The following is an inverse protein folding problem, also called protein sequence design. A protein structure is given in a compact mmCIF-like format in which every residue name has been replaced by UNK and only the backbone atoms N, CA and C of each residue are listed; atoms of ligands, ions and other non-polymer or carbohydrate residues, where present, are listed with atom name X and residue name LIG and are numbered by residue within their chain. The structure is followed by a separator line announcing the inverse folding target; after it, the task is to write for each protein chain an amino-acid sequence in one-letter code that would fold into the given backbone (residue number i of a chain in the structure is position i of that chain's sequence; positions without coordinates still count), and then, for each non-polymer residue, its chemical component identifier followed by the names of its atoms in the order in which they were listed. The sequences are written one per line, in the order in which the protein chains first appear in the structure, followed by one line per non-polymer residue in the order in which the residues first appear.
data_IF_131633383384
#
_entry.id   IF_131633383384
#
_cell.length_a   1.000
_cell.length_b   1.000
_cell.length_c   1.000
_cell.angle_alpha   90.00
_cell.angle_beta   90.00
_cell.angle_gamma   90.00
#
_symmetry.space_group_name_H-M   'P 1'
#
loop_
_entity.id
_entity.type
_entity.pdbx_description
1 polymer ?
#
# COMPACT_ATOMS: atom_id res chain seq x y z
N UNK A 1 -41.87 -0.74 7.92
CA UNK A 1 -41.99 -0.92 6.53
C UNK A 1 -41.60 0.65 6.01
N UNK A 2 -40.03 0.63 5.44
CA UNK A 2 -39.55 1.85 4.66
C UNK A 2 -40.14 1.79 3.11
N UNK A 3 -40.86 2.50 2.89
CA UNK A 3 -40.83 2.94 1.44
C UNK A 3 -39.72 3.00 0.64
N UNK A 4 -39.66 2.77 -0.72
CA UNK A 4 -38.47 2.71 -1.62
C UNK A 4 -39.27 3.55 -2.67
N UNK A 5 -38.34 4.85 -2.52
CA UNK A 5 -38.48 5.67 -3.87
C UNK A 5 -37.56 5.60 -4.60
N UNK A 6 -38.30 6.28 -6.06
CA UNK A 6 -37.17 5.77 -7.32
C UNK A 6 -36.38 7.67 -7.80
N UNK A 7 -35.17 7.64 -7.64
CA UNK A 7 -34.83 8.92 -8.04
C UNK A 7 -34.55 8.57 -9.54
N UNK A 8 -35.11 9.28 -10.59
CA UNK A 8 -35.11 9.79 -11.79
C UNK A 8 -33.79 10.68 -12.70
N UNK A 9 -33.01 10.09 -13.61
CA UNK A 9 -31.76 10.81 -14.07
C UNK A 9 -31.98 10.92 -15.21
N UNK A 10 -31.13 11.92 -15.91
CA UNK A 10 -30.82 11.33 -17.47
C UNK A 10 -29.05 11.13 -17.64
N UNK A 11 -29.45 10.30 -18.17
CA UNK A 11 -28.01 9.22 -17.94
C UNK A 11 -27.46 8.89 -19.54
N UNK A 12 -26.16 8.69 -19.60
CA UNK A 12 -25.68 7.94 -20.96
C UNK A 12 -25.08 6.59 -20.43
N UNK A 13 -25.44 5.25 -20.97
CA UNK A 13 -25.07 4.28 -20.85
C UNK A 13 -23.86 4.06 -21.57
N UNK A 14 -22.40 3.95 -21.21
CA UNK A 14 -21.21 3.97 -22.12
C UNK A 14 -20.79 2.23 -22.47
N UNK A 15 -20.49 2.34 -23.20
CA UNK A 15 -20.77 0.35 -23.66
C UNK A 15 -19.47 0.02 -23.88
N UNK A 16 -18.90 0.00 -22.85
CA UNK A 16 -17.22 -0.55 -22.29
C UNK A 16 -17.25 -2.04 -22.23
N UNK A 17 -18.54 -2.42 -21.59
CA UNK A 17 -18.52 -3.72 -20.80
C UNK A 17 -19.88 -4.61 -21.40
N UNK A 18 -19.74 -5.58 -21.70
CA UNK A 18 -21.53 -5.73 -21.53
C UNK A 18 -21.94 -6.39 -20.10
N UNK A 19 -21.06 -6.58 -19.52
CA UNK A 19 -20.87 -7.48 -17.67
C UNK A 19 -20.87 -6.38 -16.88
N UNK A 20 -20.64 -5.06 -17.13
CA UNK A 20 -20.13 -4.19 -16.01
C UNK A 20 -21.06 -3.13 -16.88
N UNK A 21 -22.66 -2.47 -16.33
CA UNK A 21 -23.20 -1.28 -17.34
C UNK A 21 -22.41 -0.42 -16.54
N UNK A 22 -21.64 1.05 -17.28
CA UNK A 22 -21.63 2.34 -16.89
C UNK A 22 -22.32 3.27 -17.70
N UNK A 23 -22.81 3.95 -16.08
CA UNK A 23 -23.51 5.20 -16.44
C UNK A 23 -22.86 6.67 -16.15
N UNK A 24 -22.95 7.78 -16.91
CA UNK A 24 -22.63 8.80 -16.80
C UNK A 24 -23.84 9.86 -16.50
N UNK A 25 -24.08 10.68 -15.55
CA UNK A 25 -25.26 11.23 -15.17
C UNK A 25 -24.98 12.18 -14.27
N UNK A 26 -25.89 13.10 -13.54
CA UNK A 26 -26.06 14.08 -12.74
C UNK A 26 -26.73 13.60 -11.71
N UNK A 27 -26.15 14.26 -10.08
CA UNK A 27 -27.09 14.26 -8.85
C UNK A 27 -26.71 15.81 -8.46
N UNK A 28 -27.94 16.21 -7.70
CA UNK A 28 -27.99 17.22 -7.10
C UNK A 28 -26.79 17.39 -5.98
N UNK A 29 -26.11 18.08 -5.12
CA UNK A 29 -25.34 18.01 -4.25
C UNK A 29 -26.06 17.40 -2.84
N UNK A 30 -27.31 17.62 -2.62
CA UNK A 30 -27.97 16.85 -1.77
C UNK A 30 -28.22 15.42 -1.70
N UNK A 31 -28.52 15.08 -3.41
CA UNK A 31 -28.93 13.67 -3.91
C UNK A 31 -27.66 12.65 -3.67
N UNK A 32 -26.60 13.40 -3.55
CA UNK A 32 -25.39 12.96 -3.29
C UNK A 32 -25.19 12.04 -1.50
N UNK A 33 -25.74 12.97 -0.64
CA UNK A 33 -26.18 12.50 0.16
C UNK A 33 -27.16 11.40 0.59
N UNK A 34 -28.49 11.08 -0.35
CA UNK A 34 -29.80 10.45 -0.28
C UNK A 34 -28.70 9.30 -0.77
N UNK A 35 -28.26 9.22 -2.18
CA UNK A 35 -27.92 7.92 -3.01
C UNK A 35 -26.53 7.28 -2.31
N UNK A 36 -25.45 7.97 -1.95
CA UNK A 36 -24.57 7.08 -1.66
C UNK A 36 -24.01 7.38 -0.25
N UNK A 37 -23.11 6.23 0.16
CA UNK A 37 -22.61 5.92 1.65
C UNK A 37 -20.88 5.78 1.25
N UNK A 38 -20.23 6.50 2.45
CA UNK A 38 -18.26 6.08 1.83
C UNK A 38 -19.06 4.60 2.50
N UNK A 39 -17.83 3.97 1.85
CA UNK A 39 -17.43 2.39 3.02
C UNK A 39 -16.98 2.65 4.02
N UNK A 40 -17.06 2.68 4.76
CA UNK A 40 -16.51 2.46 6.62
C UNK A 40 -16.01 1.34 6.84
N UNK A 41 -14.92 1.56 7.30
CA UNK A 41 -14.28 0.36 7.32
C UNK A 41 -13.46 0.00 8.81
N UNK A 42 -14.14 -1.17 9.12
CA UNK A 42 -13.95 -1.54 10.90
C UNK A 42 -12.90 -2.82 10.18
N UNK A 43 -12.46 -2.97 11.37
CA UNK A 43 -12.00 -4.45 12.01
C UNK A 43 -12.48 -5.10 12.26
N UNK A 44 -12.76 -6.86 11.88
CA UNK A 44 -13.48 -7.14 12.75
C UNK A 44 -12.47 -8.02 14.18
N UNK A 45 -13.52 -8.79 14.71
CA UNK A 45 -12.74 -9.16 16.23
C UNK A 45 -11.61 -10.02 15.68
N UNK A 46 -11.31 -10.33 14.07
CA UNK A 46 -10.31 -11.60 14.13
C UNK A 46 -8.75 -10.48 13.81
N UNK A 47 -8.98 -8.69 13.40
CA UNK A 47 -7.87 -8.24 12.84
C UNK A 47 -7.87 -8.24 11.70
N UNK A 48 -8.71 -9.05 10.81
CA UNK A 48 -8.75 -8.70 9.26
C UNK A 48 -9.33 -7.40 9.07
N UNK A 49 -8.53 -6.53 7.90
CA UNK A 49 -8.96 -5.61 7.87
C UNK A 49 -9.94 -5.20 7.12
N UNK A 50 -10.92 -4.82 6.72
CA UNK A 50 -12.09 -4.60 6.09
C UNK A 50 -12.16 -3.00 5.59
N UNK A 51 -11.82 -2.14 4.60
CA UNK A 51 -10.46 -2.21 4.43
C UNK A 51 -9.38 -0.94 4.92
N UNK A 52 -9.75 0.25 4.41
CA UNK A 52 -8.50 1.44 3.94
C UNK A 52 -9.29 2.65 4.41
N UNK A 53 -8.85 3.63 5.68
CA UNK A 53 -9.23 4.97 5.55
C UNK A 53 -8.47 5.96 5.83
N UNK A 54 -7.96 6.66 4.70
CA UNK A 54 -7.34 8.06 4.68
C UNK A 54 -7.47 8.85 5.79
N UNK A 55 -7.16 9.34 7.16
CA UNK A 55 -7.54 10.43 7.73
C UNK A 55 -7.73 11.72 6.93
N UNK A 56 -9.00 11.92 6.86
CA UNK A 56 -9.33 13.24 6.16
C UNK A 56 -8.67 14.15 6.64
N UNK A 57 -7.76 14.74 5.21
CA UNK A 57 -7.07 15.62 5.37
C UNK A 57 -8.22 17.48 5.76
N UNK A 58 -8.60 17.44 7.22
CA UNK A 58 -9.61 18.86 7.04
C UNK A 58 -9.14 19.92 6.76
N UNK A 59 -8.38 20.04 6.58
CA UNK A 59 -7.92 21.26 5.46
C UNK A 59 -8.02 21.49 3.81
N UNK A 60 -8.23 19.95 3.36
CA UNK A 60 -8.21 19.93 1.54
C UNK A 60 -9.69 19.91 1.73
N UNK A 61 -10.69 19.17 2.68
CA UNK A 61 -12.15 19.48 2.88
C UNK A 61 -12.77 20.58 2.32
N UNK A 62 -11.84 21.60 3.26
CA UNK A 62 -12.47 23.31 3.47
C UNK A 62 -11.59 24.20 2.33
N UNK A 63 -10.95 23.48 2.01
CA UNK A 63 -10.58 24.58 0.34
C UNK A 63 -11.58 23.64 -0.55
N UNK A 64 -11.81 22.39 -0.84
CA UNK A 64 -13.18 22.25 -1.70
C UNK A 64 -14.42 23.00 -1.33
N UNK A 65 -14.56 22.72 -0.19
CA UNK A 65 -16.23 23.20 0.40
C UNK A 65 -16.17 25.24 -0.26
N UNK A 66 -15.19 25.47 0.33
CA UNK A 66 -14.58 27.37 -0.16
C UNK A 66 -14.75 27.18 -1.59
N UNK A 67 -14.30 26.49 -2.49
CA UNK A 67 -14.32 26.44 -3.79
C UNK A 67 -15.50 26.69 -4.33
N UNK A 68 -16.19 25.44 -3.77
CA UNK A 68 -17.74 25.02 -4.06
C UNK A 68 -19.20 26.43 -4.06
N UNK A 69 -18.28 26.91 -3.14
CA UNK A 69 -19.30 28.12 -1.94
C UNK A 69 -18.79 29.81 -3.01
N UNK A 70 -18.46 29.15 -4.11
CA UNK A 70 -17.79 30.88 -4.78
C UNK A 70 -19.03 31.20 -5.42
N UNK A 71 -19.00 32.72 -6.40
CA UNK A 71 -19.58 32.86 -7.33
C UNK A 71 -20.09 31.95 -8.12
N UNK A 72 -18.73 31.21 -9.02
CA UNK A 72 -19.15 30.13 -10.59
C UNK A 72 -18.33 29.34 -10.32
N UNK A 73 -18.42 27.54 -9.23
CA UNK A 73 -17.52 27.05 -9.08
C UNK A 73 -18.01 26.22 -10.31
N UNK A 74 -17.17 26.12 -10.83
CA UNK A 74 -16.69 24.59 -11.92
C UNK A 74 -16.49 23.55 -11.39
N UNK A 75 -17.48 22.35 -11.30
CA UNK A 75 -16.62 21.47 -11.36
C UNK A 75 -17.00 20.03 -12.03
N UNK A 76 -15.65 19.76 -12.58
CA UNK A 76 -15.72 19.04 -13.57
C UNK A 76 -15.37 17.42 -13.20
N UNK A 77 -14.54 17.38 -12.10
CA UNK A 77 -14.02 16.28 -11.58
C UNK A 77 -15.21 15.51 -10.64
N UNK A 78 -16.33 14.87 -11.42
CA UNK A 78 -17.19 14.09 -10.54
C UNK A 78 -16.71 13.00 -9.88
N UNK A 79 -18.15 12.23 -9.30
CA UNK A 79 -17.98 11.25 -8.48
C UNK A 79 -18.04 10.01 -8.74
N UNK A 80 -17.56 8.92 -8.38
CA UNK A 80 -17.66 7.20 -9.15
C UNK A 80 -18.48 6.87 -8.02
N UNK A 81 -19.41 5.90 -8.34
CA UNK A 81 -20.35 5.28 -7.91
C UNK A 81 -20.80 3.81 -7.97
N UNK A 82 -20.28 3.46 -7.05
CA UNK A 82 -20.43 1.66 -7.24
C UNK A 82 -22.46 1.54 -7.05
N UNK A 83 -22.79 1.26 -8.40
CA UNK A 83 -24.21 1.48 -8.18
C UNK A 83 -24.71 -0.16 -7.84
N UNK A 84 -25.82 -0.64 -7.52
CA UNK A 84 -26.58 -1.83 -6.62
C UNK A 84 -27.45 -2.57 -7.81
N UNK A 85 -27.42 -3.57 -7.98
CA UNK A 85 -28.37 -4.73 -9.27
C UNK A 85 -29.54 -3.72 -8.99
N UNK A 86 -30.17 -3.32 -8.68
CA UNK A 86 -31.39 -2.63 -8.55
C UNK A 86 -31.73 -1.45 -9.44
N UNK A 87 -30.79 -0.86 -9.81
CA UNK A 87 -30.98 0.31 -10.64
C UNK A 87 -31.80 -0.52 -11.94
N UNK A 88 -32.43 0.74 -12.50
CA UNK A 88 -33.43 0.57 -13.90
C UNK A 88 -32.90 1.12 -14.53
N UNK A 89 -32.89 1.01 -16.09
CA UNK A 89 -32.04 1.50 -17.05
C UNK A 89 -33.54 1.90 -18.12
N UNK A 90 -33.89 2.91 -18.84
CA UNK A 90 -34.62 2.79 -19.70
C UNK A 90 -34.12 3.64 -20.90
N UNK A 91 -33.69 3.45 -21.84
CA UNK A 91 -33.24 3.61 -22.70
C UNK A 91 -34.49 4.86 -23.75
N UNK A 92 -33.72 5.60 -24.13
CA UNK A 92 -34.35 6.86 -25.21
C UNK A 92 -34.71 6.14 -26.20
N UNK A 93 -36.25 6.28 -26.93
CA UNK A 93 -36.78 6.01 -27.81
C UNK A 93 -36.13 6.88 -29.37
N UNK A 94 -36.22 6.10 -30.36
CA UNK A 94 -35.29 7.63 -31.38
C UNK A 94 -34.23 7.12 -32.60
N UNK A 95 -34.24 7.25 -33.47
CA UNK A 95 -32.97 6.63 -34.70
C UNK A 95 -31.99 7.40 -34.20
N UNK A 96 -31.47 8.36 -33.27
CA UNK A 96 -30.36 9.15 -32.98
C UNK A 96 -29.61 8.82 -31.36
N UNK A 97 -30.33 7.56 -30.83
CA UNK A 97 -30.26 7.95 -29.15
C UNK A 97 -28.50 6.90 -29.04
N UNK A 98 -27.83 6.56 -29.83
CA UNK A 98 -27.00 5.59 -29.86
C UNK A 98 -25.95 6.39 -30.70
N UNK A 99 -24.43 6.75 -30.31
CA UNK A 99 -23.40 6.70 -31.22
C UNK A 99 -22.45 5.68 -31.38
N UNK A 100 -23.28 4.36 -31.42
CA UNK A 100 -22.01 3.20 -30.52
C UNK A 100 -21.07 3.21 -29.81
N UNK A 101 -21.19 4.38 -28.84
CA UNK A 101 -19.88 4.46 -27.87
C UNK A 101 -21.22 4.74 -26.44
N UNK A 102 -22.16 5.21 -26.49
CA UNK A 102 -23.12 5.37 -25.54
C UNK A 102 -24.60 5.60 -25.81
N UNK A 103 -25.55 4.86 -25.35
CA UNK A 103 -26.51 4.69 -24.99
C UNK A 103 -27.62 5.96 -24.16
N UNK A 104 -28.53 6.64 -25.18
CA UNK A 104 -28.89 8.09 -23.90
C UNK A 104 -30.22 7.45 -23.59
N UNK A 105 -30.01 7.60 -22.16
CA UNK A 105 -31.61 7.36 -21.78
C UNK A 105 -31.91 7.42 -20.07
N UNK A 106 -32.83 7.19 -19.35
CA UNK A 106 -32.88 7.43 -18.21
C UNK A 106 -32.66 6.42 -17.04
N UNK A 107 -31.74 6.58 -16.17
CA UNK A 107 -31.53 6.01 -14.83
C UNK A 107 -32.42 6.19 -13.72
N UNK A 108 -32.60 5.03 -13.06
CA UNK A 108 -33.54 4.99 -12.09
C UNK A 108 -32.75 4.42 -10.94
N UNK A 109 -32.74 5.12 -9.63
CA UNK A 109 -31.99 4.59 -8.22
C UNK A 109 -32.62 4.71 -7.27
N UNK A 110 -32.76 3.41 -6.71
CA UNK A 110 -33.69 3.14 -5.58
C UNK A 110 -33.09 3.83 -4.47
N UNK A 111 -34.05 4.85 -3.45
CA UNK A 111 -33.61 5.94 -2.46
C UNK A 111 -35.06 5.51 -1.43
N UNK A 112 -33.98 5.24 0.04
CA UNK A 112 -34.96 5.50 0.78
C UNK A 112 -35.11 6.48 1.36
N UNK A 113 -37.18 6.89 1.46
CA UNK A 113 -38.33 7.70 1.96
C UNK A 113 -37.52 8.44 2.87
N UNK A 114 -36.67 7.73 4.02
CA UNK A 114 -35.87 7.90 5.64
C UNK A 114 -34.65 8.80 5.09
N UNK A 115 -34.45 10.18 5.46
CA UNK A 115 -33.37 10.55 5.20
C UNK A 115 -32.32 9.76 6.08
N UNK A 116 -32.37 8.89 6.83
CA UNK A 116 -31.48 8.04 7.51
C UNK A 116 -31.23 6.69 7.25
N UNK A 117 -32.34 6.39 6.54
CA UNK A 117 -32.53 4.70 5.47
C UNK A 117 -31.27 4.73 5.06
N UNK A 118 -31.48 3.49 4.60
CA UNK A 118 -29.68 2.82 3.75
C UNK A 118 -29.58 3.22 2.61
N UNK A 119 -28.52 3.67 2.36
CA UNK A 119 -28.04 4.43 0.56
C UNK A 119 -27.88 3.16 -0.40
N UNK A 120 -28.36 3.07 -1.23
CA UNK A 120 -28.24 2.40 -2.48
C UNK A 120 -26.99 1.82 -2.82
N UNK A 121 -26.20 3.00 -3.16
CA UNK A 121 -24.84 2.92 -3.93
C UNK A 121 -23.54 3.56 -2.81
N UNK A 122 -22.14 3.04 -3.20
CA UNK A 122 -21.45 3.30 -2.36
C UNK A 122 -20.18 4.35 -3.12
N UNK A 123 -19.61 5.19 -2.45
CA UNK A 123 -18.35 6.18 -3.04
C UNK A 123 -17.27 5.21 -3.18
N UNK A 124 -16.74 5.36 -4.32
CA UNK A 124 -15.98 4.88 -4.70
C UNK A 124 -14.32 6.03 -4.87
N UNK A 125 -14.65 6.65 -5.63
CA UNK A 125 -13.81 7.93 -5.45
C UNK A 125 -14.63 9.30 -5.68
N UNK A 126 -13.47 10.31 -4.45
CA UNK A 126 -14.24 11.24 -4.53
C UNK A 126 -14.87 11.73 -3.20
N UNK A 127 -14.26 10.56 -2.15
CA UNK A 127 -14.39 10.95 -0.74
C UNK A 127 -14.28 12.02 -0.12
N UNK A 128 -13.65 12.84 -0.42
CA UNK A 128 -13.36 13.86 -0.04
C UNK A 128 -14.21 15.29 -0.37
N UNK A 129 -14.58 14.83 -1.60
CA UNK A 129 -15.23 16.22 -2.16
C UNK A 129 -16.89 15.65 -2.02
N UNK A 130 -17.22 14.38 -1.82
CA UNK A 130 -19.11 13.87 -1.45
C UNK A 130 -18.77 14.94 0.17
N UNK A 131 -17.71 14.98 0.91
CA UNK A 131 -17.98 15.26 2.32
C UNK A 131 -17.79 16.99 2.18
N UNK A 132 -17.59 17.10 1.12
CA UNK A 132 -17.31 18.96 0.90
C UNK A 132 -18.33 19.39 0.21
N UNK A 133 -19.11 18.18 -0.93
CA UNK A 133 -20.57 18.71 -1.23
C UNK A 133 -21.81 18.33 0.02
N UNK A 134 -21.31 17.65 0.98
CA UNK A 134 -22.42 17.62 2.46
C UNK A 134 -22.08 18.78 3.25
N UNK A 135 -21.71 19.79 3.12
CA UNK A 135 -21.02 20.99 3.60
C UNK A 135 -21.54 22.21 3.12
N UNK A 136 -21.54 21.95 1.58
CA UNK A 136 -21.60 23.31 0.33
C UNK A 136 -23.02 23.98 0.95
N UNK A 137 -23.06 25.29 0.54
CA UNK A 137 -24.23 25.99 0.48
C UNK A 137 -25.24 25.14 -0.53
N UNK A 138 -24.55 25.33 -2.01
CA UNK A 138 -25.05 25.28 -3.17
C UNK A 138 -25.45 23.60 -2.87
N UNK A 139 -26.48 23.77 -2.32
CA UNK A 139 -27.45 22.03 -2.33
C UNK A 139 -27.97 21.50 -3.85
N UNK A 140 -27.56 22.33 -4.97
CA UNK A 140 -28.70 21.72 -6.09
C UNK A 140 -27.81 21.97 -7.17
N UNK A 141 -26.32 21.92 -6.58
CA UNK A 141 -24.99 22.20 -7.60
C UNK A 141 -25.34 20.84 -8.13
N UNK A 142 -25.37 20.74 -9.61
CA UNK A 142 -25.22 19.64 -10.43
C UNK A 142 -24.20 19.00 -10.57
N UNK A 143 -23.70 17.87 -9.77
CA UNK A 143 -22.06 16.72 -9.55
C UNK A 143 -22.53 16.05 -10.29
N UNK A 144 -21.34 16.06 -11.68
CA UNK A 144 -21.19 14.66 -12.22
C UNK A 144 -20.91 13.54 -11.97
N UNK A 145 -21.63 12.29 -12.09
CA UNK A 145 -21.14 10.92 -11.84
C UNK A 145 -20.71 10.08 -12.59
N UNK A 146 -19.98 9.10 -12.36
CA UNK A 146 -19.81 7.80 -13.21
C UNK A 146 -20.05 6.73 -12.07
N UNK A 147 -20.78 6.05 -12.46
CA UNK A 147 -21.67 5.32 -11.39
C UNK A 147 -21.77 3.34 -12.92
N UNK A 148 -20.74 2.83 -11.78
CA UNK A 148 -21.21 1.32 -12.45
C UNK A 148 -21.95 0.68 -11.53
N UNK A 149 -22.38 -0.84 -12.05
CA UNK A 149 -23.54 -1.37 -11.36
C UNK A 149 -22.58 -2.92 -10.91
N UNK A 150 -22.55 -2.80 -9.85
CA UNK A 150 -21.18 -3.99 -9.12
C UNK A 150 -22.89 -5.07 -8.42
N UNK A 151 -22.07 -6.15 -8.85
CA UNK A 151 -23.28 -7.21 -8.09
C UNK A 151 -22.96 -7.54 -7.01
N UNK A 152 -21.12 -7.45 -6.59
CA UNK A 152 -20.72 -7.71 -5.30
C UNK A 152 -19.94 -6.96 -4.68
N UNK A 153 -19.93 -6.95 -3.43
CA UNK A 153 -18.57 -6.83 -2.73
C UNK A 153 -17.33 -6.26 -3.53
N UNK A 154 -17.15 -7.66 -3.86
CA UNK A 154 -16.07 -7.73 -4.30
C UNK A 154 -15.50 -7.42 -5.80
N UNK A 155 -16.40 -6.84 -6.87
CA UNK A 155 -16.28 -6.09 -8.08
C UNK A 155 -16.29 -4.88 -7.06
N UNK A 156 -16.79 -3.85 -6.48
CA UNK A 156 -16.84 -3.12 -5.69
C UNK A 156 -15.39 -2.69 -5.39
N UNK A 157 -14.47 -3.67 -4.51
CA UNK A 157 -13.06 -3.72 -4.04
C UNK A 157 -12.15 -3.28 -5.49
N UNK A 158 -12.59 -4.11 -6.23
CA UNK A 158 -11.19 -4.15 -7.56
C UNK A 158 -11.69 -3.06 -7.65
N UNK A 159 -12.85 -2.76 -8.67
CA UNK A 159 -12.66 -1.06 -9.18
C UNK A 159 -12.41 -0.02 -8.29
N UNK A 160 -12.39 -0.55 -6.81
CA UNK A 160 -11.88 1.09 -5.92
C UNK A 160 -10.80 0.95 -6.20
N UNK A 161 -9.53 -0.63 -6.16
CA UNK A 161 -8.59 -0.06 -6.00
C UNK A 161 -7.85 0.52 -7.83
N UNK A 162 -8.69 -0.21 -9.16
CA UNK A 162 -8.71 0.25 -10.11
C UNK A 162 -8.62 1.84 -10.59
N UNK A 163 -9.71 2.03 -9.85
CA UNK A 163 -10.24 4.01 -9.99
C UNK A 163 -9.27 4.88 -8.71
N UNK A 164 -8.60 4.22 -8.11
CA UNK A 164 -7.88 4.92 -7.13
C UNK A 164 -6.66 5.16 -7.26
N UNK A 165 -5.98 4.46 -8.54
CA UNK A 165 -4.60 3.71 -8.45
C UNK A 165 -3.77 5.51 -9.46
N UNK A 166 -4.62 6.21 -9.44
CA UNK A 166 -3.98 7.52 -10.18
C UNK A 166 -3.27 8.71 -9.17
N UNK A 167 -3.69 8.37 -8.18
CA UNK A 167 -2.52 9.08 -6.81
C UNK A 167 -1.38 7.94 -6.21
N UNK A 168 -0.31 7.54 -6.20
CA UNK A 168 0.11 6.53 -5.48
C UNK A 168 -0.21 6.67 -4.34
N UNK A 169 -0.61 5.49 -4.35
CA UNK A 169 -0.62 5.44 -2.45
C UNK A 169 0.45 4.89 -1.99
N UNK A 170 0.67 6.05 -0.71
CA UNK A 170 1.91 5.59 -0.02
C UNK A 170 2.56 4.47 -0.20
N UNK A 171 3.70 3.93 -0.60
CA UNK A 171 4.22 2.92 -0.55
C UNK A 171 4.03 2.09 0.21
N UNK A 172 3.71 2.43 1.87
CA UNK A 172 3.39 1.80 2.85
C UNK A 172 2.62 1.22 2.66
N UNK A 173 1.44 1.70 2.37
CA UNK A 173 -0.16 1.18 2.23
C UNK A 173 -0.11 -0.16 0.88
N UNK A 174 0.45 0.24 -0.22
CA UNK A 174 0.74 -0.42 -0.90
C UNK A 174 1.03 -1.46 -0.75
N UNK A 175 2.24 -1.84 0.05
CA UNK A 175 2.59 -2.92 0.72
C UNK A 175 1.83 -4.05 1.54
N UNK A 176 1.34 -2.98 2.47
CA UNK A 176 0.13 -3.80 3.37
C UNK A 176 -0.77 -4.29 2.49
N UNK A 177 -1.29 -3.90 1.42
CA UNK A 177 -2.15 -4.69 1.04
C UNK A 177 -2.05 -5.66 -0.06
N UNK A 178 -0.79 -5.90 -0.80
CA UNK A 178 -0.37 -6.75 -1.62
C UNK A 178 -0.55 -7.85 -1.37
N UNK A 179 -0.18 -9.16 0.29
CA UNK A 179 -0.54 -9.99 0.34
C UNK A 179 -1.49 -10.65 -0.17
N UNK A 180 -2.77 -9.75 -0.01
CA UNK A 180 -4.04 -10.46 0.36
C UNK A 180 -4.76 -10.18 -1.52
N UNK A 181 -3.47 -9.73 -2.66
CA UNK A 181 -4.67 -9.55 -4.15
C UNK A 181 -4.35 -10.58 -4.97
N UNK A 182 -4.90 -11.49 -5.41
CA UNK A 182 -4.48 -12.65 -6.08
C UNK A 182 -4.39 -12.24 -7.30
N UNK A 183 -4.36 -11.05 -7.91
CA UNK A 183 -4.92 -10.39 -9.12
C UNK A 183 -4.07 -8.49 -9.15
N UNK A 184 -3.18 -8.80 -9.67
CA UNK A 184 -2.26 -7.15 -9.21
C UNK A 184 -2.43 -6.47 -10.51
N UNK A 185 -3.20 -5.05 -10.70
CA UNK A 185 -2.98 -4.34 -11.54
C UNK A 185 -2.62 -3.79 -12.35
N UNK A 186 -0.41 -3.99 -12.14
CA UNK A 186 0.00 -3.60 -12.98
C UNK A 186 1.38 -4.85 -12.65
N UNK A 187 2.36 -5.01 -13.32
CA UNK A 187 3.72 -5.77 -13.43
C UNK A 187 4.65 -5.03 -12.16
N UNK A 188 4.69 -3.85 -11.95
CA UNK A 188 5.48 -3.29 -10.90
C UNK A 188 4.54 -3.82 -9.15
N UNK A 189 3.41 -4.13 -9.00
CA UNK A 189 3.02 -3.81 -8.23
C UNK A 189 2.90 -5.57 -7.53
N UNK A 190 2.85 -6.23 -8.42
CA UNK A 190 2.98 -7.97 -8.86
C UNK A 190 4.76 -8.55 -8.18
N UNK A 191 5.70 -7.49 -8.33
CA UNK A 191 7.06 -7.57 -8.02
C UNK A 191 7.36 -7.45 -6.32
N UNK A 192 6.47 -6.43 -5.69
CA UNK A 192 6.48 -6.29 -4.45
C UNK A 192 5.73 -6.95 -3.48
N UNK A 193 4.70 -8.16 -4.19
CA UNK A 193 3.85 -8.82 -3.51
C UNK A 193 4.72 -9.97 -2.55
N UNK A 194 5.09 -10.33 -2.95
CA UNK A 194 6.07 -11.49 -2.59
C UNK A 194 6.78 -11.21 -1.32
N UNK A 195 7.76 -9.72 -1.71
CA UNK A 195 8.68 -8.96 -0.59
C UNK A 195 7.52 -8.43 0.63
N UNK A 196 6.51 -8.24 0.56
CA UNK A 196 5.32 -7.34 0.83
C UNK A 196 5.21 -8.69 2.69
N UNK A 197 4.56 -9.78 1.87
CA UNK A 197 4.15 -10.55 2.65
C UNK A 197 5.22 -11.23 3.37
N UNK A 198 6.41 -11.47 2.94
CA UNK A 198 7.79 -11.41 3.72
C UNK A 198 8.10 -10.77 4.95
N UNK A 199 8.03 -9.90 4.55
CA UNK A 199 7.97 -8.43 5.81
C UNK A 199 6.66 -8.81 6.61
N UNK A 200 5.78 -9.15 6.53
CA UNK A 200 4.63 -9.27 7.02
C UNK A 200 5.31 -10.57 7.91
N UNK A 201 5.15 -11.60 7.71
CA UNK A 201 5.58 -12.65 8.32
C UNK A 201 6.94 -12.40 9.01
N UNK A 202 7.60 -11.58 8.77
CA UNK A 202 8.98 -11.09 9.68
C UNK A 202 8.30 -10.05 11.21
N UNK A 203 7.43 -9.62 10.41
CA UNK A 203 6.49 -8.68 11.70
C UNK A 203 5.92 -9.59 12.59
N UNK A 204 5.57 -10.38 12.12
CA UNK A 204 3.88 -11.38 13.07
C UNK A 204 4.73 -12.51 14.11
N UNK A 205 6.43 -12.89 12.82
CA UNK A 205 6.73 -13.96 13.56
C UNK A 205 7.42 -14.13 14.78
N UNK A 206 7.16 -14.84 15.77
CA UNK A 206 7.65 -15.27 17.44
C UNK A 206 9.31 -15.17 17.37
N UNK A 207 10.04 -15.47 16.16
CA UNK A 207 11.60 -15.81 16.17
C UNK A 207 12.37 -15.02 15.61
N UNK A 208 11.16 -13.88 14.92
CA UNK A 208 12.00 -12.59 14.11
C UNK A 208 12.50 -11.51 14.91
N UNK A 209 13.56 -11.40 14.92
CA UNK A 209 13.82 -9.94 15.77
C UNK A 209 13.12 -8.60 14.86
N UNK A 210 12.26 -8.84 13.99
CA UNK A 210 11.38 -7.16 13.48
C UNK A 210 10.11 -7.70 14.45
N UNK A 211 9.57 -8.76 15.07
CA UNK A 211 8.22 -8.67 16.02
C UNK A 211 8.09 -7.62 16.60
N UNK A 212 7.10 -6.78 15.82
CA UNK A 212 6.65 -5.88 16.30
C UNK A 212 6.96 -4.27 16.43
N UNK A 213 8.19 -4.29 15.92
CA UNK A 213 8.65 -3.09 15.34
C UNK A 213 9.39 -2.65 13.98
N UNK A 214 8.92 -3.38 13.29
CA UNK A 214 8.30 -2.63 11.68
C UNK A 214 7.59 -1.73 11.52
N UNK A 215 7.61 -0.09 11.48
CA UNK A 215 6.86 0.77 11.09
C UNK A 215 5.92 0.78 9.86
N UNK A 216 4.47 0.45 9.70
CA UNK A 216 3.39 0.49 9.12
C UNK A 216 2.99 1.45 8.91
N UNK A 217 2.58 2.46 7.56
CA UNK A 217 1.51 3.24 7.37
C UNK A 217 0.28 3.27 8.25
N UNK A 218 -0.73 2.04 8.30
CA UNK A 218 -1.41 1.52 9.29
C UNK A 218 -1.11 1.72 10.76
N UNK A 219 0.26 1.90 11.41
CA UNK A 219 0.57 1.64 12.82
C UNK A 219 0.11 2.68 13.86
N UNK A 220 -0.92 2.52 14.48
CA UNK A 220 -1.03 3.41 15.49
C UNK A 220 -0.19 4.60 15.80
N UNK A 221 -0.43 5.93 16.18
CA UNK A 221 0.54 6.56 16.87
C UNK A 221 0.79 6.10 18.02
N UNK A 222 0.44 5.43 19.00
CA UNK A 222 1.15 5.38 19.86
C UNK A 222 2.05 4.05 20.42
N UNK A 223 1.78 3.37 19.19
CA UNK A 223 2.50 2.14 18.47
C UNK A 223 3.64 2.92 17.95
N UNK A 224 3.63 3.77 17.38
CA UNK A 224 4.64 4.29 16.43
C UNK A 224 6.16 4.56 17.24
N UNK A 225 5.66 4.89 18.69
CA UNK A 225 7.16 4.81 19.68
C UNK A 225 7.56 3.55 19.56
N UNK A 226 7.39 2.36 19.59
CA UNK A 226 7.68 1.00 19.64
C UNK A 226 8.26 0.49 18.31
N UNK A 227 8.33 1.65 17.34
CA UNK A 227 8.77 0.58 15.65
C UNK A 227 9.70 1.89 15.04
N UNK A 228 10.45 0.86 14.95
CA UNK A 228 12.02 1.29 14.63
C UNK A 228 12.52 1.44 13.53
N UNK A 229 11.54 0.57 12.60
CA UNK A 229 12.26 0.19 11.52
C UNK A 229 11.01 0.69 10.24
N UNK A 230 11.30 1.45 8.88
CA UNK A 230 10.12 1.30 8.04
C UNK A 230 9.70 0.21 6.84
N UNK A 231 8.76 0.00 6.57
CA UNK A 231 8.12 -1.35 6.24
C UNK A 231 9.30 -1.08 4.48
N UNK A 232 9.62 0.07 3.94
CA UNK A 232 9.57 0.24 2.74
C UNK A 232 11.18 0.22 2.60
N UNK A 233 11.78 0.32 3.74
CA UNK A 233 13.17 0.31 3.24
C UNK A 233 13.73 -2.20 3.53
N UNK A 234 12.76 -2.69 4.33
CA UNK A 234 12.83 -3.99 4.28
C UNK A 234 12.24 -4.28 2.59
N UNK A 235 11.03 -4.05 2.61
CA UNK A 235 10.40 -4.71 1.55
C UNK A 235 11.59 -4.50 0.18
N UNK A 236 12.46 -3.52 0.15
CA UNK A 236 12.80 -3.14 -0.97
C UNK A 236 14.40 -4.18 -1.14
N UNK A 237 14.48 -4.31 0.42
CA UNK A 237 15.87 -5.01 0.69
C UNK A 237 15.72 -6.48 0.10
N UNK A 238 14.51 -7.07 0.61
CA UNK A 238 14.17 -8.29 0.25
C UNK A 238 13.97 -7.98 -1.35
N UNK A 239 13.16 -7.55 -1.47
CA UNK A 239 12.87 -7.20 -3.47
C UNK A 239 14.30 -7.48 -3.87
N UNK A 240 15.25 -6.92 -3.96
CA UNK A 240 16.77 -6.43 -4.09
C UNK A 240 17.33 -8.18 -4.38
N UNK A 241 16.93 -8.74 -3.18
CA UNK A 241 17.82 -9.75 -3.25
C UNK A 241 16.90 -11.21 -4.14
N UNK A 242 15.75 -10.78 -3.68
CA UNK A 242 14.77 -11.88 -5.10
C UNK A 242 14.97 -11.35 -6.28
N UNK A 243 14.89 -10.14 -6.80
CA UNK A 243 14.94 -10.31 -7.91
C UNK A 243 16.55 -10.47 -8.89
N UNK A 244 17.67 -10.17 -8.36
CA UNK A 244 18.40 -10.07 -8.33
C UNK A 244 19.38 -11.40 -8.90
N UNK A 245 19.91 -11.61 -9.89
CA UNK A 245 20.24 -13.15 -10.23
C UNK A 245 21.53 -13.49 -8.72
N UNK A 246 22.19 -12.14 -8.52
CA UNK A 246 23.29 -12.58 -7.71
C UNK A 246 22.88 -12.06 -6.16
N UNK A 247 21.35 -12.12 -6.07
CA UNK A 247 20.84 -12.39 -4.68
C UNK A 247 20.22 -13.63 -3.92
N UNK A 248 21.18 -13.84 -2.27
CA UNK A 248 20.95 -14.91 -1.66
C UNK A 248 19.39 -16.12 -2.05
N UNK A 249 18.58 -14.48 -2.11
CA UNK A 249 16.87 -15.44 -2.40
C UNK A 249 16.23 -15.99 -3.56
N UNK A 250 16.84 -15.14 -4.67
CA UNK A 250 16.79 -15.81 -6.03
C UNK A 250 17.37 -17.35 -6.43
N UNK A 251 17.50 -17.83 -5.58
CA UNK A 251 17.36 -19.29 -6.21
C UNK A 251 15.82 -20.08 -5.80
N UNK A 252 15.32 -19.65 -4.40
CA UNK A 252 14.12 -19.47 -4.32
C UNK A 252 12.76 -19.55 -4.83
N UNK A 253 13.35 -18.80 -5.48
CA UNK A 253 12.29 -18.76 -6.35
C UNK A 253 12.45 -19.16 -7.75
N UNK A 254 11.38 -20.13 -8.27
CA UNK A 254 11.55 -21.14 -9.76
C UNK A 254 10.61 -20.25 -10.16
N UNK A 255 11.15 -19.39 -11.34
CA UNK A 255 10.70 -18.80 -12.44
C UNK A 255 9.95 -19.78 -13.63
N UNK A 256 10.15 -20.72 -13.84
CA UNK A 256 9.27 -21.23 -14.23
C UNK A 256 8.35 -22.43 -14.06
N UNK A 257 8.04 -22.35 -13.02
CA UNK A 257 7.06 -22.83 -12.21
C UNK A 257 5.60 -22.21 -11.53
N UNK A 258 6.63 -20.88 -11.61
CA UNK A 258 5.93 -19.60 -10.73
C UNK A 258 5.87 -19.86 -9.57
N UNK A 259 6.64 -20.80 -8.54
CA UNK A 259 6.83 -21.47 -7.61
C UNK A 259 7.98 -20.85 -6.63
N UNK A 260 7.43 -20.41 -5.55
CA UNK A 260 8.44 -20.11 -4.47
C UNK A 260 8.72 -20.93 -2.93
N UNK A 261 9.89 -20.96 -2.79
CA UNK A 261 9.87 -22.04 -1.13
C UNK A 261 9.73 -20.19 -0.10
N UNK A 262 8.55 -20.15 0.43
CA UNK A 262 8.57 -19.23 1.21
C UNK A 262 9.30 -19.45 2.71
N UNK A 263 9.43 -21.32 3.12
CA UNK A 263 9.67 -21.95 4.30
C UNK A 263 11.42 -21.18 4.37
N UNK A 264 12.05 -21.44 3.18
CA UNK A 264 13.23 -21.21 2.90
C UNK A 264 14.18 -20.10 3.22
N UNK A 265 13.18 -19.13 3.11
CA UNK A 265 13.16 -17.52 2.47
C UNK A 265 12.69 -17.28 3.97
N UNK A 266 11.89 -17.88 4.85
CA UNK A 266 11.87 -17.22 6.01
C UNK A 266 12.60 -17.79 7.09
N UNK A 267 13.44 -19.03 6.99
CA UNK A 267 14.82 -19.72 7.78
C UNK A 267 15.81 -18.67 7.37
N UNK A 268 16.03 -18.17 5.73
CA UNK A 268 17.16 -17.90 6.10
C UNK A 268 17.25 -16.15 6.39
N UNK A 269 15.82 -15.34 6.26
CA UNK A 269 15.81 -13.99 6.84
C UNK A 269 15.81 -14.15 8.06
N UNK A 270 15.26 -14.97 8.74
CA UNK A 270 15.26 -15.11 10.05
C UNK A 270 16.46 -15.16 10.80
N UNK A 271 17.34 -16.33 10.45
CA UNK A 271 18.82 -16.45 10.54
C UNK A 271 19.65 -15.29 10.18
N UNK A 272 19.68 -14.51 8.99
CA UNK A 272 20.44 -13.87 9.05
C UNK A 272 19.90 -12.23 9.57
N UNK A 273 18.78 -11.89 9.69
CA UNK A 273 18.28 -10.44 10.70
C UNK A 273 18.57 -11.01 12.50
N UNK A 274 18.74 -12.07 12.83
CA UNK A 274 18.65 -12.52 14.16
C UNK A 274 19.99 -12.41 14.55
N UNK A 275 21.18 -12.51 13.08
CA UNK A 275 22.46 -12.47 13.51
C UNK A 275 22.93 -11.04 13.63
N UNK A 276 22.35 -10.38 12.94
CA UNK A 276 21.95 -8.98 12.94
C UNK A 276 21.99 -8.02 13.91
N UNK A 277 21.06 -8.77 14.62
CA UNK A 277 20.84 -8.45 16.02
C UNK A 277 21.45 -8.41 16.86
N UNK A 278 21.88 -10.30 17.27
CA UNK A 278 23.12 -10.57 18.18
C UNK A 278 24.30 -9.61 18.18
N UNK A 279 24.79 -9.55 16.93
CA UNK A 279 25.90 -8.67 16.71
C UNK A 279 25.80 -7.36 16.70
N UNK A 280 24.92 -6.32 16.29
CA UNK A 280 24.47 -5.32 16.94
C UNK A 280 23.55 -4.85 17.79
N UNK A 281 23.47 -5.78 19.15
CA UNK A 281 22.52 -5.60 19.73
C UNK A 281 22.53 -4.24 20.66
N UNK A 282 23.41 -3.15 20.34
CA UNK A 282 23.82 -1.70 21.16
C UNK A 282 22.84 -1.03 19.96
N UNK A 283 22.95 -1.55 18.64
CA UNK A 283 22.36 -0.75 17.81
C UNK A 283 20.98 -0.54 16.95
N UNK A 284 20.53 -2.21 17.76
CA UNK A 284 18.90 -2.36 17.77
C UNK A 284 18.23 -1.86 18.14
N UNK A 285 16.82 -1.74 17.92
CA UNK A 285 15.56 -1.10 18.62
C UNK A 285 15.63 0.11 18.65
N UNK A 286 16.64 1.27 17.88
CA UNK A 286 17.03 2.64 18.76
C UNK A 286 16.41 3.28 17.55
N UNK A 287 15.59 4.23 17.89
CA UNK A 287 15.09 5.53 16.64
C UNK A 287 16.78 5.87 15.90
N UNK A 288 15.99 6.26 14.55
CA UNK A 288 17.10 6.03 13.78
C UNK A 288 18.17 7.56 13.88
N UNK A 289 17.60 8.42 14.89
CA UNK A 289 18.51 9.22 15.67
C UNK A 289 19.62 9.17 16.55
N UNK A 290 19.71 7.93 16.68
CA UNK A 290 20.78 7.16 18.22
C UNK A 290 21.12 5.65 17.08
N UNK A 291 20.73 5.25 16.14
CA UNK A 291 21.20 4.19 15.17
C UNK A 291 21.21 4.70 13.94
N UNK A 292 22.16 4.30 13.19
CA UNK A 292 21.88 4.40 11.03
C UNK A 292 21.68 2.82 11.06
N UNK A 293 21.71 1.88 12.16
CA UNK A 293 21.53 0.60 11.35
C UNK A 293 19.90 0.63 11.54
N UNK A 294 19.33 0.92 12.21
CA UNK A 294 17.89 1.30 12.13
C UNK A 294 17.16 2.32 11.41
N UNK A 295 17.55 2.80 10.41
CA UNK A 295 17.43 3.72 9.96
C UNK A 295 17.81 3.21 8.22
N UNK A 296 16.73 3.83 7.23
CA UNK A 296 16.44 2.82 6.10
C UNK A 296 17.61 2.59 5.35
N UNK A 297 18.93 3.61 5.86
CA UNK A 297 20.02 3.11 4.86
C UNK A 297 20.60 2.19 5.67
N UNK A 298 21.36 2.12 6.70
CA UNK A 298 21.22 0.95 7.26
C UNK A 298 20.86 -0.58 6.66
N UNK A 299 19.61 -0.43 6.88
CA UNK A 299 18.64 -1.82 6.73
C UNK A 299 18.78 -2.09 5.04
N UNK A 300 18.83 -1.42 4.15
CA UNK A 300 19.17 -1.23 2.88
C UNK A 300 20.63 -2.09 2.55
N UNK A 301 21.52 -1.58 3.29
CA UNK A 301 23.20 -1.60 3.23
C UNK A 301 23.16 -3.22 3.63
N UNK A 302 22.25 -3.50 4.98
CA UNK A 302 22.73 -4.87 5.38
C UNK A 302 21.82 -5.87 4.82
N UNK A 303 20.62 -5.26 4.04
CA UNK A 303 20.29 -5.93 2.84
C UNK A 303 21.02 -7.02 1.79
N UNK A 304 21.94 -5.76 1.53
CA UNK A 304 23.02 -6.13 0.07
C UNK A 304 23.53 -7.09 0.45
N UNK A 305 24.45 -6.85 1.66
CA UNK A 305 25.25 -7.54 2.35
C UNK A 305 25.02 -9.00 3.10
N UNK A 306 23.33 -9.07 3.79
CA UNK A 306 22.94 -10.32 3.43
C UNK A 306 23.00 -11.25 2.26
N UNK A 307 23.51 -11.32 0.98
CA UNK A 307 23.69 -11.62 -0.46
C UNK A 307 25.44 -12.06 -0.59
N UNK A 308 26.06 -12.01 0.30
CA UNK A 308 26.94 -12.21 0.45
C UNK A 308 27.66 -13.31 1.86
N UNK A 309 27.03 -12.80 2.67
CA UNK A 309 27.14 -13.57 4.04
C UNK A 309 26.20 -15.14 3.86
N UNK A 310 25.26 -14.79 3.30
CA UNK A 310 24.22 -16.38 3.71
C UNK A 310 24.92 -17.09 2.36
N UNK A 311 25.55 -16.76 1.38
CA UNK A 311 26.17 -17.51 0.42
C UNK A 311 26.92 -18.45 0.89
N UNK A 312 27.79 -18.29 2.26
CA UNK A 312 28.50 -19.58 3.05
C UNK A 312 27.71 -19.82 4.25
N UNK A 313 26.58 -19.80 4.60
CA UNK A 313 25.52 -20.57 5.72
C UNK A 313 24.44 -20.61 5.03
N UNK A 314 24.08 -22.14 5.31
CA UNK A 314 23.01 -23.07 5.19
C UNK A 314 21.82 -22.80 5.76
N UNK A 315 20.95 -22.81 5.08
CA UNK A 315 19.41 -21.83 5.58
C UNK A 315 18.52 -23.19 6.31
N UNK A 316 18.80 -24.29 6.33
CA UNK A 316 18.65 -25.56 6.83
C UNK A 316 19.09 -26.09 8.04
N UNK A 317 20.55 -25.39 8.45
CA UNK A 317 21.27 -25.75 9.50
C UNK A 317 20.65 -25.00 10.45
N UNK A 318 20.70 -25.66 11.69
CA UNK A 318 20.10 -25.12 13.20
C UNK A 318 20.65 -23.92 13.71
N UNK A 319 22.03 -23.95 13.14
CA UNK A 319 23.37 -22.92 13.47
C UNK A 319 23.64 -21.87 12.09
N UNK A 320 22.43 -22.11 11.47
CA UNK A 320 22.52 -20.69 10.73
C UNK A 320 23.05 -19.62 11.10
N UNK A 321 21.79 -19.05 12.23
CA UNK A 321 21.92 -17.65 13.08
C UNK A 321 23.66 -17.56 13.42
N UNK A 322 23.55 -18.44 14.04
CA UNK A 322 25.13 -18.45 14.66
C UNK A 322 26.60 -18.22 14.10
N UNK A 323 26.22 -19.54 12.61
CA UNK A 323 27.37 -19.22 11.41
C UNK A 323 27.10 -17.77 10.87
N UNK A 324 26.09 -17.23 11.01
CA UNK A 324 25.83 -15.41 9.95
C UNK A 324 26.34 -14.49 11.16
N UNK A 325 26.12 -14.54 12.39
CA UNK A 325 26.66 -13.92 13.57
C UNK A 325 28.27 -13.57 12.95
N UNK A 326 29.07 -15.14 13.21
CA UNK A 326 30.22 -15.14 12.86
C UNK A 326 30.75 -14.35 11.36
N UNK A 327 30.84 -14.50 10.74
CA UNK A 327 30.55 -13.52 9.35
C UNK A 327 30.56 -12.42 9.66
N UNK A 328 29.18 -11.62 10.60
CA UNK A 328 28.93 -10.61 10.33
C UNK A 328 29.83 -9.89 11.52
N UNK A 329 30.63 -10.45 12.57
CA UNK A 329 31.49 -10.33 13.35
C UNK A 329 32.64 -9.93 13.08
N UNK A 330 33.36 -10.27 11.10
CA UNK A 330 34.31 -9.82 10.78
C UNK A 330 34.38 -8.15 10.57
N UNK A 331 33.19 -7.96 10.64
CA UNK A 331 32.62 -6.13 9.86
C UNK A 331 32.41 -5.46 10.87
N UNK A 332 32.41 -5.77 12.32
CA UNK A 332 31.46 -5.41 13.51
C UNK A 332 32.30 -4.41 13.82
N UNK A 333 33.58 -4.23 13.69
CA UNK A 333 34.83 -3.11 14.60
C UNK A 333 34.61 -2.31 13.10
N UNK A 334 34.56 -2.70 12.04
CA UNK A 334 34.38 -1.15 11.31
C UNK A 334 32.89 -0.63 10.94
N UNK A 335 31.89 -0.79 11.77
CA UNK A 335 30.53 -0.23 11.69
C UNK A 335 30.25 0.83 12.73
N UNK A 336 30.50 1.91 12.57
CA UNK A 336 29.63 3.23 13.10
C UNK A 336 28.16 3.48 13.12
N UNK A 337 27.85 2.75 13.61
CA UNK A 337 26.15 2.72 13.95
C UNK A 337 25.60 3.55 14.88
N UNK A 338 26.23 4.07 15.97
CA UNK A 338 25.65 4.45 17.20
C UNK A 338 26.33 5.87 17.49
N UNK A 339 27.63 5.66 16.65
CA UNK A 339 28.66 6.84 17.35
C UNK A 339 30.30 6.78 16.83
N UNK A 340 30.71 7.51 16.27
CA UNK A 340 31.80 7.79 15.19
C UNK A 340 31.74 8.26 14.18
N UNK A 341 33.05 7.50 13.29
CA UNK A 341 33.25 8.23 11.53
C UNK A 341 33.13 6.93 10.42
N UNK A 342 32.38 7.00 9.89
CA UNK A 342 32.68 5.94 8.60
C UNK A 342 33.94 6.63 7.92
N UNK A 343 34.94 6.09 8.51
CA UNK A 343 36.28 6.59 8.13
C UNK A 343 36.92 6.34 6.39
N UNK A 344 36.19 5.14 5.60
CA UNK A 344 36.51 5.09 4.23
C UNK A 344 35.29 5.88 3.74
N UNK A 345 34.12 6.74 3.78
CA UNK A 345 33.40 7.05 3.27
C UNK A 345 33.52 8.83 3.69
N UNK A 346 34.19 8.95 4.69
CA UNK A 346 34.54 10.32 5.08
C UNK A 346 33.38 11.17 5.62
N UNK A 347 32.36 9.75 6.44
CA UNK A 347 31.26 10.75 6.79
C UNK A 347 31.31 10.22 8.72
N UNK A 348 30.18 11.34 9.42
CA UNK A 348 29.96 11.16 10.78
C UNK A 348 28.83 10.34 10.76
N UNK A 349 29.00 9.53 11.93
CA UNK A 349 28.09 8.07 12.01
C UNK A 349 26.79 8.12 11.35
N UNK A 350 25.98 9.51 11.76
CA UNK A 350 24.75 9.74 11.79
C UNK A 350 24.13 10.67 10.19
N UNK A 351 25.79 11.08 9.35
CA UNK A 351 25.20 11.73 8.46
C UNK A 351 24.84 11.00 7.20
N UNK A 352 24.50 9.88 7.32
CA UNK A 352 24.03 8.75 6.47
C UNK A 352 22.63 9.05 6.24
N UNK A 353 22.28 9.18 5.13
CA UNK A 353 20.64 9.36 4.94
C UNK A 353 20.22 8.19 3.51
N UNK A 354 18.86 8.53 3.69
CA UNK A 354 18.09 7.57 3.04
C UNK A 354 18.03 7.78 1.44
N UNK A 355 18.98 7.47 0.66
CA UNK A 355 19.50 7.86 -0.48
C UNK A 355 20.13 6.96 -1.82
N UNK A 356 19.91 6.83 -2.35
CA UNK A 356 20.48 6.05 -3.45
C UNK A 356 22.20 5.99 -3.44
N UNK A 357 22.50 7.19 -3.44
CA UNK A 357 23.99 7.51 -3.33
C UNK A 357 24.46 6.83 -2.50
N UNK A 358 23.99 7.32 -1.03
CA UNK A 358 24.80 6.96 0.46
C UNK A 358 23.96 5.18 1.04
N UNK A 359 22.68 4.83 0.42
CA UNK A 359 22.81 3.27 0.46
C UNK A 359 24.05 2.27 -0.53
N UNK A 360 24.13 2.83 -1.51
CA UNK A 360 24.90 2.12 -2.74
C UNK A 360 26.85 2.30 -2.06
N UNK A 361 26.75 3.57 -1.49
CA UNK A 361 28.59 3.73 -0.65
C UNK A 361 28.31 3.07 0.61
N UNK A 362 27.24 2.89 1.32
CA UNK A 362 27.36 2.11 2.59
C UNK A 362 27.61 0.89 2.20
N UNK A 363 26.70 -0.08 1.34
CA UNK A 363 26.76 -0.99 1.07
C UNK A 363 27.98 -1.87 -0.01
N UNK A 364 28.38 -0.88 -0.47
CA UNK A 364 29.91 -1.29 -1.16
C UNK A 364 30.89 -1.34 -0.15
N UNK A 365 31.00 -0.54 0.88
CA UNK A 365 31.70 -0.53 2.45
C UNK A 365 31.88 -1.51 2.15
N UNK A 366 30.52 -1.79 2.84
CA UNK A 366 30.11 -3.09 4.34
C UNK A 366 30.48 -3.97 3.28
N UNK A 367 30.29 -4.37 2.01
CA UNK A 367 30.85 -6.05 0.95
C UNK A 367 32.31 -6.08 1.01
N UNK A 368 32.63 -4.58 0.54
CA UNK A 368 33.96 -5.07 0.62
C UNK A 368 35.23 -5.10 1.68
N UNK A 369 35.08 -4.66 2.75
CA UNK A 369 35.12 -5.31 3.88
C UNK A 369 35.19 -6.37 4.69
N UNK A 370 33.75 -7.00 4.16
CA UNK A 370 33.77 -8.65 4.40
C UNK A 370 34.46 -9.07 3.69
N UNK A 371 34.62 -9.06 2.42
CA UNK A 371 35.25 -9.72 1.58
C UNK A 371 36.59 -9.71 2.06
N UNK A 372 37.19 -8.42 1.80
CA UNK A 372 39.02 -8.42 2.90
C UNK A 372 38.96 -8.92 3.58
N UNK A 373 38.40 -8.86 5.04
CA UNK A 373 38.05 -9.76 5.88
C UNK A 373 38.20 -11.29 5.81
N UNK A 374 37.55 -11.75 5.47
CA UNK A 374 36.70 -12.98 4.79
C UNK A 374 38.15 -14.08 4.48
N UNK A 375 38.60 -13.15 3.36
CA UNK A 375 39.69 -13.52 2.61
C UNK A 375 41.16 -13.84 3.44
N UNK A 376 41.34 -12.70 4.74
CA UNK A 376 42.19 -12.97 5.61
C UNK A 376 42.11 -14.08 6.55
N UNK A 377 40.90 -14.51 7.04
CA UNK A 377 40.49 -15.79 7.91
C UNK A 377 40.57 -16.84 6.89
N UNK A 378 41.42 -17.33 5.49
CA UNK A 378 41.56 -18.34 4.83
C UNK A 378 43.24 -18.50 4.54
#
# INVERSE_FOLDING_TARGET
MSGIEWLERRALKVLQSDDTPLYLFTLAAEEVDLVADVARISRDEAGKLIGYQRPEKKKHVKQIQEYLDSEAPLFPNGLILALPQEVRWRSSRGPSTSDGLAVSGTLEIPISRDSDGPRPAWIVDGQQRSLALSRTKNRRLPVPVAGFVAPTLELQREQFLRVNTVQPLPSGLVTELLPEITRVPSGRMATRQLPSALVDMLNQDPESPFRGIIRRASTDPDAKRSTFVTDTSLIEAVRESIESPSGVLFPYRNIATGTTDTEGIRRLLIAYWGAVHDVFHDAWGKPATESRLMHGVGIRAMGRLMDRVMTHVRDDDPKARAAAATELRLIAIHCAWTGGSWDALGLAWNDLQNTPRHISALSNFLIRTYLAERTHRK
#
